data_IF_020137745138
#
_entry.id   IF_020137745138
#
_cell.length_a   1.000
_cell.length_b   1.000
_cell.length_c   1.000
_cell.angle_alpha   90.00
_cell.angle_beta   90.00
_cell.angle_gamma   90.00
#
_symmetry.space_group_name_H-M   'P 1'
#
loop_
_entity.id
_entity.type
_entity.pdbx_description
1 polymer ?
#
# COMPACT_ATOMS: atom_id res chain seq x y z
N UNK A 1 -15.99 -13.06 -4.93
CA UNK A 1 -15.12 -12.56 -3.65
C UNK A 1 -14.63 -10.89 -3.56
N UNK A 2 -14.44 -10.99 -2.22
CA UNK A 2 -13.88 -9.69 -1.34
C UNK A 2 -12.53 -9.41 -2.63
N UNK A 3 -11.76 -7.87 -2.98
CA UNK A 3 -10.91 -7.62 -3.21
C UNK A 3 -9.83 -7.97 -1.66
N UNK A 4 -8.91 -7.99 -2.01
CA UNK A 4 -7.45 -8.06 -1.02
C UNK A 4 -6.50 -7.00 -0.87
N UNK A 5 -6.60 -6.42 0.67
CA UNK A 5 -5.42 -4.85 0.42
C UNK A 5 -4.62 -5.26 1.32
N UNK A 6 -3.23 -5.16 0.83
CA UNK A 6 -2.27 -5.46 2.14
C UNK A 6 -1.91 -3.68 2.11
N UNK A 7 -1.47 -3.85 3.66
CA UNK A 7 -1.29 -2.42 4.65
C UNK A 7 0.00 -2.74 5.04
N UNK A 8 0.85 -1.98 4.45
CA UNK A 8 2.51 -2.21 5.04
C UNK A 8 2.67 -1.03 5.76
N UNK A 9 2.74 -1.19 7.36
CA UNK A 9 2.77 0.10 7.86
C UNK A 9 3.02 -0.07 9.31
N UNK A 10 4.57 0.01 10.11
CA UNK A 10 4.66 0.05 11.43
C UNK A 10 4.30 0.72 12.76
N UNK A 11 2.99 1.33 11.98
CA UNK A 11 1.97 2.34 13.33
C UNK A 11 1.00 1.89 13.28
N UNK A 12 0.83 1.25 14.55
CA UNK A 12 -0.14 0.04 14.85
C UNK A 12 -1.52 0.98 14.95
N UNK A 13 -1.97 2.38 15.50
CA UNK A 13 -3.03 3.61 15.07
C UNK A 13 -3.33 3.37 14.06
N UNK A 14 -2.47 3.88 12.88
CA UNK A 14 -2.74 3.94 11.15
C UNK A 14 -3.18 2.66 10.89
N UNK A 15 -2.87 1.48 11.06
CA UNK A 15 -3.09 -0.08 10.81
C UNK A 15 -4.39 -0.22 10.86
N UNK A 16 -5.03 0.00 12.44
CA UNK A 16 -6.34 0.00 13.13
C UNK A 16 -7.21 0.59 12.59
N UNK A 17 -6.90 2.05 11.99
CA UNK A 17 -7.54 2.82 11.49
C UNK A 17 -8.19 2.34 10.00
N UNK A 18 -7.24 2.23 9.24
CA UNK A 18 -7.12 2.01 7.80
C UNK A 18 -7.94 0.74 7.86
N UNK A 19 -7.32 -0.35 8.48
CA UNK A 19 -8.47 -1.63 8.27
C UNK A 19 -9.94 -1.66 8.60
N UNK A 20 -10.08 -0.57 9.77
CA UNK A 20 -11.68 -0.45 9.82
C UNK A 20 -12.26 0.07 8.84
N UNK A 21 -11.85 1.19 8.53
CA UNK A 21 -12.50 1.88 6.76
C UNK A 21 -12.52 1.28 5.93
N UNK A 22 -11.49 -0.09 5.59
CA UNK A 22 -11.47 -0.72 4.25
C UNK A 22 -12.12 -1.82 4.70
N UNK A 23 -12.22 -2.49 5.56
CA UNK A 23 -13.17 -4.01 5.79
C UNK A 23 -14.44 -3.06 5.56
N UNK A 24 -14.97 -2.09 5.88
CA UNK A 24 -16.31 -1.30 5.97
C UNK A 24 -17.07 -1.17 4.60
N UNK A 25 -15.72 -0.63 3.71
CA UNK A 25 -15.70 -0.92 2.07
C UNK A 25 -15.92 -1.75 1.77
N UNK A 26 -15.80 -2.89 2.15
CA UNK A 26 -15.95 -4.61 1.63
C UNK A 26 -15.20 -5.19 1.02
N UNK A 27 -13.52 -4.62 1.71
CA UNK A 27 -12.26 -5.52 1.59
C UNK A 27 -12.27 -6.68 2.28
N UNK A 28 -11.30 -7.36 1.84
CA UNK A 28 -10.62 -7.89 3.27
C UNK A 28 -9.07 -7.64 3.12
N UNK A 29 -8.59 -7.15 4.17
CA UNK A 29 -7.64 -6.40 4.84
C UNK A 29 -6.53 -7.20 5.21
N UNK A 30 -5.44 -7.37 5.44
CA UNK A 30 -4.30 -7.81 6.42
C UNK A 30 -2.78 -6.45 6.10
N UNK A 31 -2.40 -7.36 7.10
CA UNK A 31 -1.15 -5.74 7.69
C UNK A 31 0.07 -6.46 7.88
N UNK A 32 1.04 -6.10 7.19
CA UNK A 32 2.41 -6.39 7.59
C UNK A 32 3.39 -4.94 8.12
N UNK A 33 3.89 -5.49 9.44
CA UNK A 33 4.42 -4.20 9.99
C UNK A 33 6.17 -3.96 9.62
N UNK A 34 6.59 -4.63 8.73
CA UNK A 34 8.09 -4.91 8.56
C UNK A 34 8.31 -5.15 7.23
N UNK A 35 9.55 -4.35 6.69
CA UNK A 35 9.60 -4.48 5.24
C UNK A 35 10.30 -5.39 4.86
N UNK A 36 11.08 -6.20 5.74
CA UNK A 36 11.60 -7.21 5.75
C UNK A 36 10.53 -8.81 5.33
N UNK A 37 9.36 -8.67 5.82
CA UNK A 37 8.40 -9.43 5.58
C UNK A 37 7.43 -9.34 4.58
N UNK A 38 6.98 -7.47 4.19
CA UNK A 38 6.68 -7.56 3.42
C UNK A 38 6.69 -8.28 1.56
N UNK A 39 7.73 -8.44 1.45
CA UNK A 39 7.78 -9.42 -0.09
C UNK A 39 7.40 -10.37 -0.46
N UNK A 40 7.83 -11.04 1.44
CA UNK A 40 7.55 -12.96 1.17
C UNK A 40 5.21 -12.65 1.33
N UNK A 41 4.87 -11.54 2.56
CA UNK A 41 3.49 -11.66 2.47
C UNK A 41 2.78 -11.03 1.31
N UNK A 42 3.08 -10.22 0.12
CA UNK A 42 2.52 -9.71 -1.31
C UNK A 42 2.71 -11.16 -1.29
N UNK A 43 4.17 -12.24 -1.62
CA UNK A 43 3.89 -13.19 -2.47
C UNK A 43 2.88 -14.27 -2.24
N UNK A 44 2.47 -14.67 -0.98
CA UNK A 44 1.53 -15.59 -0.29
C UNK A 44 -0.11 -15.04 -0.15
N UNK A 45 -0.45 -13.83 -0.43
CA UNK A 45 -1.24 -13.04 0.10
C UNK A 45 -2.13 -12.35 -1.56
N UNK A 46 -1.26 -12.54 -2.33
CA UNK A 46 -1.87 -12.19 -3.47
C UNK A 46 -2.81 -11.01 -3.74
N UNK A 47 -2.09 -9.39 -2.75
CA UNK A 47 -3.21 -8.43 -2.97
C UNK A 47 -3.48 -7.74 -4.66
N UNK A 48 -4.60 -7.43 -3.97
CA UNK A 48 -5.18 -6.46 -5.17
C UNK A 48 -4.37 -5.26 -5.36
N UNK A 49 -4.33 -4.81 -4.43
CA UNK A 49 -3.81 -3.42 -3.82
C UNK A 49 -2.93 -3.40 -2.98
N UNK A 50 -1.72 -2.55 -2.62
CA UNK A 50 -0.60 -2.62 -1.56
C UNK A 50 -0.90 -1.49 -1.33
N UNK A 51 -0.86 -0.70 0.12
CA UNK A 51 -0.86 0.39 1.05
C UNK A 51 0.67 0.61 1.86
N UNK A 52 1.51 1.41 1.21
CA UNK A 52 3.13 0.93 1.74
C UNK A 52 2.88 2.20 1.88
N UNK A 53 3.48 2.33 3.20
CA UNK A 53 4.33 3.56 3.72
C UNK A 53 6.06 3.53 3.46
N UNK A 54 6.26 4.44 3.23
CA UNK A 54 7.43 4.89 2.99
C UNK A 54 9.02 4.56 4.15
N UNK A 55 8.33 5.19 5.30
CA UNK A 55 9.67 4.49 6.37
C UNK A 55 9.43 3.77 7.35
N UNK A 56 10.00 2.53 6.77
CA UNK A 56 9.54 0.66 7.55
C UNK A 56 10.72 0.68 7.73
N UNK A 57 11.05 0.18 9.48
CA UNK A 57 12.31 -0.64 9.87
C UNK A 57 12.17 -1.95 8.99
N UNK A 58 13.76 -1.95 8.95
CA UNK A 58 14.09 -3.30 8.11
C UNK A 58 14.37 -2.80 6.58
N UNK A 59 13.32 -2.56 5.78
CA UNK A 59 13.31 -2.17 4.30
C UNK A 59 12.37 -1.33 3.73
N UNK A 60 13.20 -0.16 3.31
CA UNK A 60 12.14 0.81 2.98
C UNK A 60 11.28 0.75 1.87
N UNK A 61 10.12 1.97 1.84
CA UNK A 61 8.89 1.45 1.06
C UNK A 61 9.91 1.51 -0.64
N UNK A 62 10.69 2.80 -0.56
CA UNK A 62 11.27 2.39 -2.46
C UNK A 62 12.11 1.26 -2.35
N UNK A 63 13.16 0.44 -1.75
CA UNK A 63 13.30 -1.06 -1.89
C UNK A 63 12.37 -2.06 -2.17
N UNK A 64 11.27 -2.02 -1.36
CA UNK A 64 10.01 -2.54 -1.76
C UNK A 64 9.09 -2.49 -3.16
N UNK A 65 9.54 -1.33 -3.46
CA UNK A 65 8.95 -1.23 -5.06
C UNK A 65 9.99 -1.79 -6.05
N UNK A 66 10.91 -1.51 -5.78
CA UNK A 66 12.00 -1.93 -6.48
C UNK A 66 11.56 -3.52 -6.97
N UNK A 67 12.05 -4.32 -5.31
CA UNK A 67 12.05 -5.99 -5.71
C UNK A 67 10.87 -6.29 -6.45
N UNK A 68 9.68 -5.37 -6.34
CA UNK A 68 8.39 -5.69 -6.95
C UNK A 68 8.28 -5.63 -8.24
N UNK A 69 8.70 -4.10 -9.06
CA UNK A 69 8.71 -4.19 -10.51
C UNK A 69 10.09 -4.96 -11.35
N UNK A 70 10.75 -5.60 -10.33
CA UNK A 70 11.36 -6.70 -10.77
C UNK A 70 10.97 -8.02 -10.73
N UNK A 71 9.90 -8.21 -10.66
CA UNK A 71 8.89 -9.64 -10.81
C UNK A 71 8.25 -9.64 -11.70
N UNK A 72 7.94 -9.94 -12.85
CA UNK A 72 6.90 -10.01 -13.58
C UNK A 72 5.40 -10.20 -13.16
N UNK A 73 4.93 -10.99 -12.02
CA UNK A 73 3.94 -10.75 -11.61
C UNK A 73 3.55 -9.90 -10.24
N UNK A 74 4.35 -9.28 -9.16
CA UNK A 74 4.33 -9.02 -8.48
C UNK A 74 4.37 -6.88 -9.32
N UNK A 75 5.10 -7.00 -10.07
CA UNK A 75 4.92 -5.65 -10.68
C UNK A 75 3.62 -4.68 -11.02
N UNK A 76 2.91 -5.95 -11.30
CA UNK A 76 1.46 -5.24 -12.05
C UNK A 76 0.77 -4.64 -10.99
N UNK A 77 0.55 -5.45 -9.47
CA UNK A 77 -0.21 -4.99 -8.33
C UNK A 77 -0.08 -3.30 -8.03
N UNK A 78 -1.33 -2.76 -8.01
CA UNK A 78 -1.21 -1.48 -7.94
C UNK A 78 -0.68 -1.52 -6.69
N UNK A 79 -0.10 -0.13 -6.59
CA UNK A 79 0.37 0.54 -5.19
C UNK A 79 -0.16 2.02 -4.95
N UNK A 80 -0.57 2.60 -3.45
CA UNK A 80 -0.74 3.43 -3.24
C UNK A 80 0.28 3.92 -1.65
N UNK A 81 1.49 5.31 -2.12
CA UNK A 81 2.38 4.77 -1.43
C UNK A 81 1.41 6.25 0.45
N UNK A 82 2.22 6.11 1.40
CA UNK A 82 1.17 6.21 2.52
C UNK A 82 2.85 6.93 3.18
N UNK A 83 2.70 8.14 2.87
CA UNK A 83 3.84 9.36 3.94
C UNK A 83 3.18 10.31 4.31
N UNK A 84 3.99 10.94 5.47
CA UNK A 84 4.32 12.34 6.11
C UNK A 84 4.70 13.17 5.07
N UNK A 85 5.72 12.90 4.63
CA UNK A 85 6.70 13.51 3.17
C UNK A 85 6.00 13.83 1.98
N UNK A 86 6.12 15.02 1.66
CA UNK A 86 5.47 14.80 -0.10
C UNK A 86 6.79 15.06 -0.68
N UNK A 87 7.57 15.34 -0.49
CA UNK A 87 8.60 15.27 -1.34
C UNK A 87 8.95 13.68 -1.80
N UNK A 88 8.26 12.37 -0.95
CA UNK A 88 8.62 10.87 -1.46
C UNK A 88 7.86 10.73 -2.27
N UNK A 89 7.04 11.60 -2.91
CA UNK A 89 6.25 11.39 -4.49
C UNK A 89 7.37 11.56 -5.25
N UNK A 90 8.67 12.02 -5.56
CA UNK A 90 9.41 12.06 -6.57
C UNK A 90 10.28 10.43 -6.08
N UNK A 91 10.46 10.10 -5.70
CA UNK A 91 11.15 8.61 -5.25
C UNK A 91 10.15 7.43 -6.24
N UNK A 92 9.43 7.96 -6.20
CA UNK A 92 8.16 6.97 -6.75
C UNK A 92 7.97 7.14 -8.15
N UNK A 93 8.25 8.31 -8.86
CA UNK A 93 7.32 8.97 -10.41
C UNK A 93 7.80 8.04 -11.30
N UNK A 94 9.20 7.55 -11.48
CA UNK A 94 8.99 6.14 -12.20
C UNK A 94 8.74 4.54 -12.38
N UNK A 95 8.10 4.34 -11.30
CA UNK A 95 7.59 3.22 -11.00
C UNK A 95 5.82 3.26 -11.34
N UNK A 96 5.57 2.75 -12.44
CA UNK A 96 4.12 2.57 -13.32
C UNK A 96 2.94 1.93 -12.05
N UNK A 97 3.68 1.13 -11.37
CA UNK A 97 2.87 0.57 -10.55
C UNK A 97 2.40 1.46 -9.27
N UNK A 98 3.12 1.97 -9.23
CA UNK A 98 2.64 3.33 -8.12
C UNK A 98 1.83 4.20 -8.43
N UNK A 99 0.26 3.96 -8.10
CA UNK A 99 -0.61 4.82 -8.76
C UNK A 99 -1.13 5.65 -8.08
N UNK A 100 -0.85 6.18 -6.75
CA UNK A 100 -1.28 7.39 -6.12
C UNK A 100 -0.41 7.58 -5.14
N UNK A 101 -0.72 8.76 -4.10
CA UNK A 101 0.06 8.82 -2.78
C UNK A 101 -1.29 9.11 -2.04
N UNK A 102 -0.97 9.25 -0.71
CA UNK A 102 -1.71 9.36 0.73
C UNK A 102 -0.70 9.45 1.66
N UNK A 103 -0.94 11.53 2.13
CA UNK A 103 -0.13 12.20 2.94
C UNK A 103 -1.15 11.68 4.44
N UNK A 104 -0.23 11.57 5.06
CA UNK A 104 -0.49 11.73 6.94
C UNK A 104 -0.58 13.29 7.32
N UNK A 105 -1.37 13.33 8.02
CA UNK A 105 -2.59 12.47 8.34
C UNK A 105 -3.67 12.20 7.16
N UNK A 106 -4.43 11.07 7.44
CA UNK A 106 -4.93 10.68 6.34
C UNK A 106 -6.25 11.58 6.18
N UNK A 107 -6.53 11.82 4.77
CA UNK A 107 -8.58 12.51 5.02
C UNK A 107 -9.20 11.40 4.31
N UNK A 108 -9.64 10.45 5.31
CA UNK A 108 -10.43 9.07 5.21
C UNK A 108 -10.90 9.14 3.40
N UNK A 109 -11.81 10.30 3.48
CA UNK A 109 -12.68 10.12 1.99
C UNK A 109 -11.87 10.46 0.52
N UNK A 110 -10.70 11.09 1.36
CA UNK A 110 -9.71 11.13 0.01
C UNK A 110 -8.60 9.49 -0.18
N UNK A 111 -8.97 8.88 0.32
CA UNK A 111 -8.11 7.72 0.71
C UNK A 111 -8.96 6.75 -0.01
N UNK A 112 -9.95 6.57 0.54
CA UNK A 112 -11.25 5.29 -0.12
C UNK A 112 -11.45 5.68 -1.52
N UNK A 113 -11.71 7.09 -1.93
CA UNK A 113 -11.59 7.22 -3.26
C UNK A 113 -11.10 6.61 -4.29
N UNK A 114 -9.02 6.78 -3.50
CA UNK A 114 -8.24 6.89 -4.36
C UNK A 114 -7.98 5.10 -4.17
N UNK A 115 -7.95 4.37 -3.28
CA UNK A 115 -8.09 3.43 -3.17
C UNK A 115 -9.15 2.47 -4.24
N UNK A 116 -10.37 3.02 -4.25
CA UNK A 116 -11.32 2.31 -5.54
C UNK A 116 -10.93 2.94 -6.68
N UNK A 117 -10.54 3.81 -7.17
CA UNK A 117 -9.06 4.20 -8.30
C UNK A 117 -8.63 2.87 -9.25
N UNK A 118 -7.91 2.93 -7.68
CA UNK A 118 -6.72 1.80 -8.02
C UNK A 118 -7.19 0.22 -8.51
N UNK A 119 -7.87 -0.46 -7.68
CA UNK A 119 -8.58 -1.32 -7.39
C UNK A 119 -9.29 -1.31 -8.97
N UNK A 120 -10.34 -0.40 -9.60
CA UNK A 120 -10.86 -0.78 -10.31
C UNK A 120 -12.62 -0.53 -10.00
N UNK A 121 -12.65 -0.05 -8.51
CA UNK A 121 -14.04 -0.10 -8.37
C UNK A 121 -14.75 1.09 -8.50
N UNK A 122 -14.54 2.63 -9.04
CA UNK A 122 -14.81 3.50 -9.25
C UNK A 122 -15.43 3.65 -11.14
#
# INVERSE_FOLDING_TARGET
MKKRILIIEDETSSVELLMLVLMREGYEVKSCQSGREAVSMIKEYHPHLILLDVMLPGMDGASIVRVLSDDEQLGSIPVIITSALVESQKLFATYPQVKDFCLKPFVLKDLIIKVKQAIGDL
#
